data_IF_067026669785
#
_entry.id   IF_067026669785
#
_cell.length_a   1.000
_cell.length_b   1.000
_cell.length_c   1.000
_cell.angle_alpha   90.00
_cell.angle_beta   90.00
_cell.angle_gamma   90.00
#
_symmetry.space_group_name_H-M   'P 1'
#
loop_
_entity.id
_entity.type
_entity.pdbx_description
1 polymer ?
#
# COMPACT_ATOMS: atom_id res chain seq x y z
N UNK A 1 -0.42 33.13 10.36
CA UNK A 1 0.25 32.43 10.01
C UNK A 1 2.00 32.30 10.87
N UNK A 2 2.17 32.40 11.89
CA UNK A 2 3.64 32.55 12.07
C UNK A 2 4.31 32.24 11.52
N UNK A 3 5.65 33.25 11.15
CA UNK A 3 7.06 33.04 9.93
C UNK A 3 7.63 31.65 10.75
N UNK A 4 7.61 31.18 12.10
CA UNK A 4 8.58 30.16 12.63
C UNK A 4 7.47 28.99 11.88
N UNK A 5 6.33 28.93 12.31
CA UNK A 5 5.39 28.01 11.74
C UNK A 5 5.39 27.27 10.25
N UNK A 6 5.89 28.32 9.36
CA UNK A 6 5.82 28.55 7.56
C UNK A 6 7.44 28.05 7.76
N UNK A 7 8.12 28.47 8.39
CA UNK A 7 9.60 27.86 7.95
C UNK A 7 9.81 26.36 8.46
N UNK A 8 8.72 26.00 9.60
CA UNK A 8 8.78 24.50 9.72
C UNK A 8 7.91 23.85 8.67
N UNK A 9 6.82 23.93 8.55
CA UNK A 9 6.10 23.33 7.44
C UNK A 9 7.34 23.28 6.19
N UNK A 10 7.70 24.28 5.46
CA UNK A 10 8.41 24.33 4.48
C UNK A 10 9.81 23.49 4.68
N UNK A 11 10.98 22.60 5.71
CA UNK A 11 11.29 22.61 5.79
C UNK A 11 11.19 20.99 5.82
N UNK A 12 9.66 20.61 6.40
CA UNK A 12 9.84 19.37 7.14
C UNK A 12 8.84 18.83 5.08
N UNK A 13 8.33 19.54 4.35
CA UNK A 13 8.02 19.29 3.21
C UNK A 13 9.39 18.84 2.15
N UNK A 14 10.25 19.93 2.10
CA UNK A 14 11.57 19.82 1.66
C UNK A 14 12.26 18.38 2.27
N UNK A 15 12.11 18.21 3.44
CA UNK A 15 12.94 16.59 3.78
C UNK A 15 12.16 15.60 3.46
N UNK A 16 10.69 15.43 3.32
CA UNK A 16 9.81 14.65 2.71
C UNK A 16 10.23 14.29 0.96
N UNK A 17 10.52 15.32 0.72
CA UNK A 17 10.38 15.66 -1.10
C UNK A 17 12.05 15.10 -1.41
N UNK A 18 12.95 15.39 -0.38
CA UNK A 18 14.39 14.95 -0.34
C UNK A 18 14.36 13.10 -0.65
N UNK A 19 13.50 12.49 0.60
CA UNK A 19 13.19 11.19 1.38
C UNK A 19 12.83 10.37 0.25
N UNK A 20 10.99 10.70 -0.66
CA UNK A 20 10.50 10.28 -1.50
C UNK A 20 11.90 10.37 -2.66
N UNK A 21 12.69 11.13 -3.35
CA UNK A 21 13.40 11.42 -4.56
C UNK A 21 14.71 10.50 -3.78
N UNK A 22 15.38 10.18 -2.90
CA UNK A 22 16.07 9.12 -2.47
C UNK A 22 15.83 8.19 -2.72
N UNK A 23 14.55 7.60 -1.96
CA UNK A 23 13.83 5.95 -2.18
C UNK A 23 13.64 5.64 -3.71
N UNK A 24 13.00 6.72 -4.47
CA UNK A 24 13.22 6.54 -6.16
C UNK A 24 14.02 6.40 -6.98
N UNK A 25 15.28 7.10 -6.50
CA UNK A 25 16.69 6.44 -7.22
C UNK A 25 17.26 5.26 -6.16
N UNK A 26 17.05 5.20 -5.40
CA UNK A 26 17.55 3.41 -4.41
C UNK A 26 16.64 2.53 -5.53
N UNK A 27 15.47 2.82 -5.25
CA UNK A 27 14.35 1.67 -6.67
C UNK A 27 14.54 1.99 -8.16
N UNK A 28 15.28 2.88 -8.56
CA UNK A 28 15.64 2.91 -9.83
C UNK A 28 17.25 2.01 -10.01
N UNK A 29 18.42 2.56 -9.35
CA UNK A 29 19.14 1.65 -9.38
C UNK A 29 19.50 0.27 -9.51
N UNK A 30 18.48 -0.26 -8.17
CA UNK A 30 17.62 -1.77 -7.51
C UNK A 30 17.42 -2.25 -8.93
N UNK A 31 16.31 -1.69 -9.85
CA UNK A 31 15.97 -1.99 -11.15
C UNK A 31 17.09 -1.99 -11.89
N UNK A 32 17.74 -1.64 -12.12
CA UNK A 32 19.02 -1.55 -13.11
C UNK A 32 20.15 -2.34 -13.50
N UNK A 33 19.97 -2.85 -11.77
CA UNK A 33 21.16 -3.76 -11.43
C UNK A 33 20.46 -5.30 -11.52
N UNK A 34 19.55 -5.25 -11.79
CA UNK A 34 18.47 -6.57 -11.45
C UNK A 34 19.10 -7.55 -13.09
N UNK A 35 19.25 -8.39 -13.10
CA UNK A 35 19.71 -9.50 -14.09
C UNK A 35 18.63 -9.61 -15.35
N UNK A 36 18.73 -9.00 -16.37
CA UNK A 36 17.69 -9.19 -17.46
C UNK A 36 17.85 -8.34 -17.97
N UNK A 37 17.30 -7.64 -19.05
CA UNK A 37 16.39 -6.21 -20.50
C UNK A 37 15.19 -6.56 -19.98
N UNK A 38 14.29 -5.62 -20.23
CA UNK A 38 12.98 -5.12 -20.58
C UNK A 38 12.51 -5.94 -21.97
N UNK A 39 13.85 -5.58 -22.99
CA UNK A 39 13.93 -6.33 -24.34
C UNK A 39 14.22 -7.89 -24.52
N UNK A 40 13.49 -8.59 -25.25
CA UNK A 40 13.74 -9.94 -25.42
C UNK A 40 14.77 -9.91 -26.13
N UNK A 41 16.14 -9.75 -25.59
CA UNK A 41 17.70 -9.70 -26.31
C UNK A 41 18.32 -10.84 -27.10
N UNK A 42 17.73 -11.93 -26.36
CA UNK A 42 18.13 -13.50 -27.34
C UNK A 42 17.65 -13.22 -28.71
N UNK A 43 16.60 -12.95 -28.89
CA UNK A 43 16.31 -12.61 -30.37
C UNK A 43 16.75 -11.30 -31.04
N UNK A 44 17.51 -10.34 -30.84
CA UNK A 44 18.25 -9.18 -31.20
C UNK A 44 19.26 -9.62 -31.67
N UNK A 45 19.72 -8.84 -32.63
CA UNK A 45 20.92 -9.13 -33.36
C UNK A 45 21.70 -7.46 -32.96
N UNK A 46 23.01 -7.41 -32.35
CA UNK A 46 23.84 -6.48 -31.32
C UNK A 46 23.80 -5.35 -32.16
N UNK A 47 23.66 -5.43 -33.24
CA UNK A 47 22.82 -3.74 -34.19
C UNK A 47 21.90 -3.35 -33.83
N UNK A 48 20.83 -4.46 -33.67
CA UNK A 48 19.08 -3.98 -33.02
C UNK A 48 19.26 -3.43 -31.99
N UNK A 49 20.69 -4.37 -30.92
CA UNK A 49 20.24 -3.61 -29.34
C UNK A 49 20.53 -2.40 -29.04
N UNK A 50 21.87 -1.72 -29.74
CA UNK A 50 22.85 -0.85 -30.03
C UNK A 50 21.51 0.32 -30.14
N UNK A 51 20.18 0.12 -31.50
CA UNK A 51 19.77 1.05 -31.43
C UNK A 51 18.70 1.27 -30.72
N UNK A 52 18.50 0.01 -30.23
CA UNK A 52 17.22 0.40 -28.97
C UNK A 52 18.09 0.96 -27.57
N UNK A 53 19.28 0.41 -27.27
CA UNK A 53 19.82 1.61 -26.03
C UNK A 53 20.33 2.90 -26.29
N UNK A 54 20.57 3.07 -27.35
CA UNK A 54 20.59 4.56 -27.93
C UNK A 54 19.11 5.33 -27.95
N UNK A 55 18.07 4.50 -28.26
CA UNK A 55 16.86 5.48 -28.67
C UNK A 55 16.44 5.52 -27.14
N UNK A 56 16.72 4.43 -26.19
CA UNK A 56 16.25 4.79 -24.83
C UNK A 56 17.20 5.42 -23.82
N UNK A 57 18.40 5.51 -24.28
CA UNK A 57 19.16 6.40 -23.52
C UNK A 57 20.03 5.35 -22.53
N UNK A 58 20.09 4.33 -22.69
CA UNK A 58 20.25 2.65 -21.65
C UNK A 58 22.07 2.78 -21.91
N UNK A 59 22.72 3.84 -22.84
CA UNK A 59 24.25 3.95 -22.96
C UNK A 59 24.19 4.88 -22.50
N UNK A 60 24.10 5.49 -21.83
CA UNK A 60 24.07 6.86 -21.01
C UNK A 60 25.13 6.23 -18.93
N UNK A 61 25.22 7.35 -19.25
CA UNK A 61 25.38 7.56 -17.33
C UNK A 61 23.98 6.70 -16.53
N UNK A 62 24.48 6.25 -15.28
CA UNK A 62 23.16 5.89 -14.44
C UNK A 62 22.42 7.32 -13.91
N UNK A 63 23.00 8.46 -13.61
CA UNK A 63 22.52 9.55 -13.44
C UNK A 63 21.83 10.17 -14.42
N UNK A 64 22.18 10.89 -15.69
CA UNK A 64 21.35 10.80 -16.99
C UNK A 64 20.02 10.51 -16.73
N UNK A 65 20.54 8.75 -16.92
CA UNK A 65 18.88 7.78 -17.27
C UNK A 65 18.05 8.32 -15.72
N UNK A 66 18.08 8.82 -14.68
CA UNK A 66 17.59 8.85 -13.42
C UNK A 66 17.28 10.12 -13.40
N UNK A 67 18.02 11.38 -13.93
CA UNK A 67 17.18 12.36 -14.41
C UNK A 67 16.21 12.45 -15.75
N UNK A 68 15.89 11.69 -16.75
CA UNK A 68 15.40 11.72 -17.51
C UNK A 68 14.17 10.59 -17.12
N UNK A 69 14.38 9.69 -16.08
CA UNK A 69 12.88 9.05 -15.56
C UNK A 69 12.21 10.07 -14.65
N UNK A 70 13.39 10.91 -14.15
CA UNK A 70 12.91 11.55 -13.01
C UNK A 70 11.60 12.47 -13.60
N UNK A 71 12.03 13.26 -14.51
CA UNK A 71 11.22 14.13 -15.21
C UNK A 71 10.16 13.66 -15.80
N UNK A 72 10.03 12.52 -16.44
CA UNK A 72 9.28 11.97 -17.52
C UNK A 72 8.28 11.84 -16.16
N UNK A 73 8.38 11.15 -15.00
CA UNK A 73 7.71 10.78 -13.89
C UNK A 73 6.73 11.81 -13.17
N UNK A 74 7.44 13.29 -13.50
CA UNK A 74 6.70 14.27 -12.69
C UNK A 74 5.75 14.82 -13.97
N UNK A 75 6.09 14.47 -15.19
CA UNK A 75 5.19 14.97 -16.23
C UNK A 75 4.13 14.04 -16.62
N UNK A 76 3.94 13.22 -15.86
CA UNK A 76 3.14 11.92 -15.80
C UNK A 76 3.32 10.66 -16.77
N UNK A 77 4.71 10.93 -17.12
CA UNK A 77 5.13 9.73 -18.42
C UNK A 77 5.81 8.99 -17.36
N UNK A 78 4.67 7.38 -17.53
CA UNK A 78 5.46 6.20 -16.72
C UNK A 78 6.02 5.42 -17.90
N UNK A 79 6.43 5.75 -18.73
CA UNK A 79 7.29 4.98 -19.57
C UNK A 79 5.54 3.76 -20.28
N UNK A 80 6.43 3.28 -20.99
CA UNK A 80 5.10 1.99 -21.73
C UNK A 80 5.65 0.22 -21.07
N UNK A 81 4.60 -0.15 -20.87
CA UNK A 81 4.68 -1.63 -20.25
C UNK A 81 5.26 -3.03 -21.47
N UNK A 82 6.42 -2.92 -20.55
CA UNK A 82 7.12 -4.68 -21.10
C UNK A 82 6.46 -5.91 -21.35
N UNK A 83 5.98 -6.06 -20.08
CA UNK A 83 5.96 -7.40 -19.31
C UNK A 83 4.11 -7.47 -19.72
N UNK A 84 3.18 -6.78 -19.03
CA UNK A 84 1.96 -7.20 -18.20
C UNK A 84 1.11 -7.22 -19.73
N UNK A 85 1.45 -6.18 -20.49
CA UNK A 85 0.80 -5.58 -22.24
C UNK A 85 1.56 -4.93 -22.78
N UNK A 86 2.29 -5.77 -23.54
CA UNK A 86 3.43 -4.91 -24.26
C UNK A 86 3.01 -4.06 -25.23
N UNK A 87 3.75 -2.95 -25.22
CA UNK A 87 3.46 -1.29 -25.76
C UNK A 87 2.61 -0.44 -25.21
N UNK A 88 1.81 -0.40 -24.02
CA UNK A 88 0.83 0.15 -23.27
C UNK A 88 1.66 0.95 -22.81
N UNK A 89 0.61 2.26 -22.60
CA UNK A 89 1.32 3.23 -21.58
C UNK A 89 1.06 2.77 -20.29
N UNK A 90 2.13 3.07 -19.27
CA UNK A 90 2.00 2.13 -17.82
C UNK A 90 0.81 3.01 -17.18
N UNK A 91 0.15 3.88 -17.44
CA UNK A 91 -1.03 5.29 -16.97
C UNK A 91 -2.09 4.66 -17.57
N UNK A 92 -1.92 3.93 -18.58
CA UNK A 92 -3.48 3.34 -18.95
C UNK A 92 -3.58 2.22 -18.11
N UNK A 93 -2.30 1.50 -17.59
CA UNK A 93 -2.87 0.26 -16.49
C UNK A 93 -2.41 0.88 -15.23
N UNK A 94 -2.07 1.66 -14.78
CA UNK A 94 -2.32 1.90 -13.44
C UNK A 94 -3.78 3.13 -12.82
N UNK A 95 -4.08 3.66 -13.70
CA UNK A 95 -4.61 4.74 -12.97
C UNK A 95 -6.19 4.59 -13.00
N UNK A 96 -6.45 3.53 -14.10
CA UNK A 96 -7.96 2.96 -13.70
C UNK A 96 -8.15 2.32 -12.00
N UNK A 97 -7.05 1.01 -11.75
CA UNK A 97 -6.38 0.42 -10.13
C UNK A 97 -6.88 1.58 -9.16
N UNK A 98 -6.14 2.96 -9.71
CA UNK A 98 -6.03 3.73 -8.34
C UNK A 98 -7.26 4.06 -7.48
N UNK A 99 -8.58 4.50 -8.19
CA UNK A 99 -9.58 4.20 -7.30
C UNK A 99 -10.50 3.08 -6.73
N UNK A 100 -9.90 2.65 -7.17
CA UNK A 100 -10.75 0.82 -6.68
C UNK A 100 -9.73 0.32 -5.59
N UNK A 101 -8.61 0.87 -5.61
CA UNK A 101 -7.43 0.59 -4.74
C UNK A 101 -7.57 1.15 -3.42
N UNK A 102 -8.02 2.56 -3.75
CA UNK A 102 -8.16 3.98 -2.78
C UNK A 102 -9.63 3.61 -2.17
N UNK A 103 -10.31 2.85 -2.59
CA UNK A 103 -11.84 3.13 -2.09
C UNK A 103 -12.05 1.31 -1.51
N UNK A 104 -11.08 0.39 -1.60
CA UNK A 104 -11.18 -0.39 -0.72
C UNK A 104 -10.52 -0.01 0.81
N UNK A 105 -9.23 0.43 0.59
CA UNK A 105 -8.30 0.99 1.74
C UNK A 105 -9.38 1.76 2.51
N UNK A 106 -10.21 3.01 1.84
CA UNK A 106 -11.04 3.69 2.46
C UNK A 106 -11.81 2.69 3.19
N UNK A 107 -12.62 2.39 2.85
CA UNK A 107 -13.20 1.20 3.50
C UNK A 107 -13.32 0.46 4.86
N UNK A 108 -11.99 -0.39 4.30
CA UNK A 108 -11.20 -0.88 5.41
C UNK A 108 -10.57 0.09 6.81
N UNK A 109 -10.26 1.33 6.36
CA UNK A 109 -9.77 2.04 7.31
C UNK A 109 -10.91 2.49 8.03
N UNK A 110 -12.26 3.18 7.40
CA UNK A 110 -13.18 2.89 8.04
C UNK A 110 -14.06 1.83 9.03
N UNK A 111 -14.30 0.94 8.27
CA UNK A 111 -14.60 -0.34 8.94
C UNK A 111 -13.88 -0.73 10.02
N UNK A 112 -12.56 -0.85 10.00
CA UNK A 112 -11.64 -1.32 10.84
C UNK A 112 -11.60 0.12 12.21
N UNK A 113 -11.77 1.26 11.93
CA UNK A 113 -11.55 2.38 13.08
C UNK A 113 -12.83 2.13 14.04
N UNK A 114 -14.28 2.32 13.07
CA UNK A 114 -15.35 1.94 13.98
C UNK A 114 -15.83 0.62 14.84
N UNK A 115 -15.29 -0.29 14.30
CA UNK A 115 -14.91 -1.88 14.92
C UNK A 115 -13.70 -1.48 15.89
N UNK A 116 -12.63 -1.42 15.72
CA UNK A 116 -11.74 -1.23 16.83
C UNK A 116 -12.02 -0.05 17.91
N UNK A 117 -12.69 1.11 17.64
CA UNK A 117 -13.74 2.21 18.65
C UNK A 117 -14.13 1.02 20.01
N UNK A 118 -15.39 0.65 19.36
CA UNK A 118 -16.11 -0.15 19.84
C UNK A 118 -15.43 -1.38 20.53
N UNK A 119 -15.14 -2.02 20.11
CA UNK A 119 -13.81 -2.81 20.86
C UNK A 119 -13.05 -2.74 22.03
N UNK A 120 -12.11 -1.55 22.13
CA UNK A 120 -11.61 -0.95 23.03
C UNK A 120 -12.00 -0.11 23.88
N UNK A 121 -13.22 0.13 24.06
CA UNK A 121 -14.21 1.08 24.77
C UNK A 121 -15.15 -0.21 25.52
N UNK A 122 -15.27 -1.47 25.05
CA UNK A 122 -15.92 -2.78 25.62
C UNK A 122 -14.77 -3.19 26.34
N UNK A 123 -13.42 -3.32 25.65
CA UNK A 123 -12.45 -3.99 26.61
C UNK A 123 -12.29 -3.32 27.60
N UNK A 124 -12.02 -1.82 27.93
CA UNK A 124 -11.72 -0.65 29.11
C UNK A 124 -12.38 -0.79 30.00
N UNK A 125 -13.88 -0.88 29.74
CA UNK A 125 -15.07 -1.13 30.73
C UNK A 125 -15.36 -2.57 31.19
N UNK A 126 -14.44 -3.57 30.62
CA UNK A 126 -14.39 -5.18 31.63
C UNK A 126 -12.78 -5.34 31.60
N UNK A 127 -12.20 -4.14 31.93
CA UNK A 127 -10.99 -4.26 32.04
C UNK A 127 -10.79 -5.72 33.13
N UNK A 128 -9.87 -6.36 33.59
CA UNK A 128 -9.10 -7.55 34.45
C UNK A 128 -10.15 -8.82 34.07
N UNK A 129 -11.06 -8.78 32.89
CA UNK A 129 -12.21 -9.85 32.92
C UNK A 129 -11.53 -10.40 31.58
N UNK A 130 -12.31 -11.70 31.51
CA UNK A 130 -12.31 -13.05 30.32
C UNK A 130 -11.85 -12.16 29.11
N UNK A 131 -13.42 -11.19 29.04
CA UNK A 131 -13.70 -10.44 27.67
C UNK A 131 -12.08 -9.00 27.13
N UNK A 132 -11.95 -8.52 28.31
CA UNK A 132 -10.17 -7.95 27.98
C UNK A 132 -9.63 -9.03 27.38
N UNK A 133 -9.01 -10.01 28.51
CA UNK A 133 -7.87 -11.35 27.80
C UNK A 133 -8.27 -11.24 26.05
N UNK A 134 -9.65 -11.59 25.84
CA UNK A 134 -10.04 -12.21 24.47
C UNK A 134 -9.57 -10.96 23.55
N UNK A 135 -10.08 -9.75 24.05
CA UNK A 135 -9.72 -8.63 23.23
C UNK A 135 -8.37 -8.54 22.49
N UNK A 136 -7.54 -8.31 23.98
CA UNK A 136 -6.59 -8.44 23.91
C UNK A 136 -5.42 -9.13 22.78
N UNK A 137 -6.12 -10.59 22.93
CA UNK A 137 -5.51 -11.69 22.05
C UNK A 137 -5.97 -11.52 20.56
N UNK A 138 -6.73 -10.32 20.46
CA UNK A 138 -7.39 -10.41 18.99
C UNK A 138 -6.79 -9.13 18.17
N UNK A 139 -6.67 -8.61 19.43
CA UNK A 139 -5.42 -7.29 18.91
C UNK A 139 -4.07 -7.63 18.80
N UNK A 140 -3.55 -8.86 19.56
CA UNK A 140 -1.94 -9.29 19.05
C UNK A 140 -1.88 -10.06 17.67
N UNK A 141 -2.92 -11.09 17.62
CA UNK A 141 -3.47 -11.98 16.12
C UNK A 141 -3.04 -10.83 15.14
N UNK A 142 -4.11 -9.85 15.18
CA UNK A 142 -4.29 -8.66 14.18
C UNK A 142 -3.35 -7.95 13.77
N UNK A 143 -2.22 -7.76 14.68
CA UNK A 143 -1.09 -7.11 14.41
C UNK A 143 0.02 -8.11 14.05
N UNK A 144 -0.16 -9.42 14.34
CA UNK A 144 0.67 -10.06 13.94
C UNK A 144 0.99 -11.01 12.68
N UNK A 145 -0.63 -11.14 12.16
CA UNK A 145 -0.69 -11.89 11.29
C UNK A 145 -0.60 -10.83 9.70
N UNK A 146 0.24 -10.93 8.72
CA UNK A 146 0.07 -9.59 7.56
C UNK A 146 -0.91 -10.15 7.15
N UNK A 147 -1.62 -9.18 6.75
CA UNK A 147 -2.90 -8.65 6.05
C UNK A 147 -3.08 -9.39 4.73
N UNK A 148 -2.15 -9.39 3.99
CA UNK A 148 -2.28 -10.65 2.55
C UNK A 148 -2.62 -11.75 2.88
N UNK A 149 -1.70 -12.08 3.81
CA UNK A 149 -1.87 -13.86 4.41
C UNK A 149 -3.34 -14.16 4.87
N UNK A 150 -3.59 -13.16 5.38
CA UNK A 150 -5.40 -13.47 6.31
C UNK A 150 -6.32 -13.31 5.13
N UNK A 151 -5.84 -12.32 4.16
CA UNK A 151 -6.77 -12.43 2.80
C UNK A 151 -6.91 -13.50 1.77
N UNK A 152 -5.53 -14.08 1.67
CA UNK A 152 -5.33 -14.99 1.06
C UNK A 152 -5.84 -16.25 1.43
N UNK A 153 -5.93 -16.65 2.81
CA UNK A 153 -6.51 -17.17 3.61
C UNK A 153 -8.47 -17.65 3.36
N UNK A 154 -8.62 -16.03 3.42
CA UNK A 154 -10.27 -15.50 2.85
C UNK A 154 -10.31 -16.35 1.99
N UNK A 155 -9.67 -15.44 0.99
CA UNK A 155 -10.20 -15.98 -0.75
C UNK A 155 -9.87 -17.50 -1.24
N UNK A 156 -9.38 -18.57 0.03
CA UNK A 156 -9.05 -20.06 0.00
C UNK A 156 -10.30 -20.03 0.38
N UNK A 157 -10.51 -19.93 1.39
CA UNK A 157 -12.12 -20.75 2.35
C UNK A 157 -13.15 -20.09 1.43
N UNK A 158 -13.34 -18.88 1.48
CA UNK A 158 -14.95 -17.94 0.51
C UNK A 158 -14.59 -17.88 -0.95
N UNK A 159 -13.72 -17.91 -1.55
CA UNK A 159 -13.68 -18.15 -2.76
C UNK A 159 -13.93 -18.97 -3.44
N UNK A 160 -12.53 -20.59 -2.89
CA UNK A 160 -12.57 -21.67 -3.66
C UNK A 160 -13.18 -22.89 -3.23
N UNK A 161 -12.85 -22.90 -1.64
CA UNK A 161 -13.35 -24.02 -0.84
C UNK A 161 -15.28 -23.74 -0.88
N UNK A 162 -15.70 -22.88 -0.85
CA UNK A 162 -17.05 -22.42 -0.41
C UNK A 162 -17.39 -20.93 -1.26
N UNK A 163 -17.65 -20.94 -2.64
CA UNK A 163 -17.42 -20.23 -4.13
C UNK A 163 -18.93 -18.77 -3.80
N UNK A 164 -18.69 -18.08 -2.70
CA UNK A 164 -19.31 -17.12 -2.00
C UNK A 164 -19.09 -15.32 -2.93
N UNK A 165 -17.44 -15.47 -2.59
CA UNK A 165 -17.02 -14.19 -3.31
C UNK A 165 -16.17 -14.55 -4.64
N UNK A 166 -15.44 -13.87 -5.41
CA UNK A 166 -14.68 -13.61 -6.81
C UNK A 166 -13.39 -13.71 -6.23
N UNK A 167 -12.69 -14.70 -6.97
CA UNK A 167 -11.40 -14.62 -6.14
C UNK A 167 -10.54 -13.41 -6.73
N UNK A 168 -11.09 -12.70 -8.34
CA UNK A 168 -10.51 -11.78 -8.98
C UNK A 168 -11.30 -10.40 -9.04
N UNK A 169 -10.51 -9.51 -8.93
CA UNK A 169 -11.54 -8.59 -8.87
C UNK A 169 -12.34 -8.51 -10.74
N UNK A 170 -13.66 -8.45 -9.98
CA UNK A 170 -14.86 -8.31 -10.98
C UNK A 170 -15.98 -7.63 -11.21
N UNK A 171 -15.54 -6.13 -12.49
CA UNK A 171 -15.99 -5.38 -12.55
C UNK A 171 -17.51 -4.83 -12.65
N UNK A 172 -18.44 -5.94 -12.70
CA UNK A 172 -19.61 -6.48 -12.52
C UNK A 172 -20.40 -6.59 -11.54
N UNK A 173 -19.39 -6.75 -10.26
CA UNK A 173 -19.56 -7.03 -9.19
C UNK A 173 -18.50 -6.58 -8.60
N UNK A 174 -18.38 -5.17 -8.15
CA UNK A 174 -17.46 -4.35 -7.60
C UNK A 174 -17.47 -4.75 -6.37
N UNK A 175 -18.31 -4.62 -5.53
CA UNK A 175 -18.79 -4.43 -3.79
C UNK A 175 -18.09 -5.98 -3.23
N UNK A 176 -18.57 -7.17 -4.17
CA UNK A 176 -18.95 -8.03 -4.07
C UNK A 176 -16.80 -8.70 -4.26
N UNK A 177 -16.48 -8.42 -4.82
CA UNK A 177 -15.28 -8.17 -5.14
C UNK A 177 -14.23 -7.98 -4.11
N UNK A 178 -14.65 -6.35 -3.65
CA UNK A 178 -14.00 -6.10 -2.38
C UNK A 178 -14.30 -6.58 -0.83
N UNK A 179 -14.88 -7.22 -1.13
CA UNK A 179 -15.52 -7.79 0.55
C UNK A 179 -14.42 -8.50 1.00
N UNK A 180 -13.63 -9.21 0.91
CA UNK A 180 -12.75 -10.21 0.93
C UNK A 180 -11.40 -9.28 1.52
N UNK A 181 -11.10 -8.02 0.32
CA UNK A 181 -9.71 -7.36 0.69
C UNK A 181 -9.49 -6.37 1.65
N UNK A 182 -11.61 -5.83 1.67
CA UNK A 182 -11.42 -5.13 3.20
C UNK A 182 -11.55 -5.76 4.54
N UNK A 183 -12.11 -7.10 4.79
CA UNK A 183 -12.18 -7.75 5.69
C UNK A 183 -10.56 -7.48 6.42
N UNK A 184 -9.41 -8.57 5.39
CA UNK A 184 -8.32 -8.19 5.68
C UNK A 184 -8.03 -7.21 5.90
N UNK A 185 -8.01 -6.24 5.29
CA UNK A 185 -7.06 -5.18 5.34
C UNK A 185 -7.86 -4.27 6.86
N UNK A 186 -8.76 -4.50 7.13
CA UNK A 186 -9.38 -3.96 8.24
C UNK A 186 -9.24 -4.45 9.51
N UNK A 187 -8.76 -5.73 9.52
CA UNK A 187 -7.89 -6.62 11.15
C UNK A 187 -7.21 -5.94 11.16
N UNK A 188 -6.05 -5.37 10.93
CA UNK A 188 -4.97 -4.98 11.49
C UNK A 188 -4.92 -3.52 11.65
N UNK A 189 -6.34 -2.64 11.33
CA UNK A 189 -6.76 -1.58 11.72
C UNK A 189 -7.81 -2.04 13.22
N UNK A 190 -8.49 -2.91 13.33
CA UNK A 190 -9.34 -3.17 14.44
C UNK A 190 -8.15 -3.17 15.50
N UNK A 191 -7.15 -3.96 15.49
CA UNK A 191 -6.11 -4.83 16.12
C UNK A 191 -5.21 -3.53 17.01
N UNK A 192 -5.27 -2.52 16.16
CA UNK A 192 -4.17 -1.15 16.64
C UNK A 192 -5.37 -0.33 17.48
N UNK A 193 -6.43 0.35 16.61
CA UNK A 193 -7.06 1.29 16.91
C UNK A 193 -7.95 0.63 18.26
N UNK A 194 -8.36 -0.49 18.07
CA UNK A 194 -8.97 -1.27 19.73
C UNK A 194 -7.69 -1.32 21.15
N UNK A 195 -6.51 -1.59 20.58
CA UNK A 195 -5.29 -1.22 21.78
C UNK A 195 -4.99 0.81 22.05
N UNK A 196 -5.22 0.82 21.09
CA UNK A 196 -5.21 2.49 21.83
C UNK A 196 -5.97 3.19 22.43
N UNK A 197 -7.62 2.82 22.07
CA UNK A 197 -8.16 3.27 22.53
C UNK A 197 -8.90 2.85 24.08
N UNK A 198 -8.50 1.41 24.30
CA UNK A 198 -8.49 0.36 25.95
C UNK A 198 -7.85 1.00 26.21
N UNK A 199 -6.64 2.07 26.03
CA UNK A 199 -5.41 2.47 26.84
C UNK A 199 -5.62 3.53 26.93
N UNK A 200 -6.24 4.23 25.78
CA UNK A 200 -6.46 6.22 26.54
C UNK A 200 -8.03 5.81 27.44
N UNK A 201 -8.59 4.82 26.90
CA UNK A 201 -10.02 4.59 28.03
C UNK A 201 -9.40 4.30 29.54
N UNK A 202 -8.49 2.92 29.56
CA UNK A 202 -8.35 2.79 31.36
C UNK A 202 -7.35 4.14 31.42
N UNK A 203 -6.83 5.00 31.09
CA UNK A 203 -5.72 5.85 31.76
C UNK A 203 -7.18 6.67 32.38
N UNK A 204 -8.11 7.35 31.65
CA UNK A 204 -9.20 8.21 31.71
C UNK A 204 -9.83 8.03 32.42
N UNK A 205 -10.52 6.75 32.78
CA UNK A 205 -10.94 5.85 34.11
C UNK A 205 -10.47 6.03 35.12
N UNK A 206 -9.38 5.72 35.16
CA UNK A 206 -8.44 5.94 36.12
C UNK A 206 -7.50 7.58 36.99
N UNK A 207 -8.39 8.33 36.27
CA UNK A 207 -8.02 9.98 36.61
C UNK A 207 -8.83 10.14 37.39
N UNK A 208 -8.04 11.18 38.28
CA UNK A 208 -8.71 11.71 39.29
C UNK A 208 -10.25 12.66 39.22
N UNK A 209 -10.66 12.47 38.13
CA UNK A 209 -11.50 13.57 37.26
C UNK A 209 -13.11 12.86 37.02
N UNK A 210 -13.09 11.58 37.47
CA UNK A 210 -13.86 10.82 37.81
C UNK A 210 -14.35 10.26 39.27
#
# INVERSE_FOLDING_TARGET
MDKSTLRYIGKRLLMSALTLMIIVFVLFVMLKLMPGTPFNDEKLTEAQKALIYAKYGFDKPIWEQFITYFRQMLSGDFGISYGISRNLPVSNLVMPRIPISFGIGFAAVVLGTVIGILLGIFAALRRNTIWDSISTVIAVLGVSVPSFVLCLILLIAFGVKIPVFPILFNSSQPIKSSIIPIIALSFSVIANVARFTRSEMVEVLSSDYM
#
